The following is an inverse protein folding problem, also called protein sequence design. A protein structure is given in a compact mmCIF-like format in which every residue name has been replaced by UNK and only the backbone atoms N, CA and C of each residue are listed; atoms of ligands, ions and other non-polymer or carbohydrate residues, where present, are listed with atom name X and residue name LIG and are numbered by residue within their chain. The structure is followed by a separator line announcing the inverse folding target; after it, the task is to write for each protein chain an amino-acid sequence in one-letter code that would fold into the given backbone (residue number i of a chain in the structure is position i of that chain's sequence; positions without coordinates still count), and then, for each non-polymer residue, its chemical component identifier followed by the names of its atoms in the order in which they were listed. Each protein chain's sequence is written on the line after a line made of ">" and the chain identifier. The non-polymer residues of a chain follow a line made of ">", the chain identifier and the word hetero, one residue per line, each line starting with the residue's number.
data_IF_036090573992
#
_entry.id   IF_036090573992
#
_cell.length_a   1.000
_cell.length_b   1.000
_cell.length_c   1.000
_cell.angle_alpha   90.00
_cell.angle_beta   90.00
_cell.angle_gamma   90.00
#
_symmetry.space_group_name_H-M   'P 1'
#
loop_
_entity.id
_entity.type
_entity.pdbx_description
1 polymer ?
#
# COMPACT_ATOMS: atom_id res chain seq x y z
N UNK A 1 -10.53 -3.24 19.18
CA UNK A 1 -9.61 -1.73 18.99
C UNK A 1 -9.47 -1.45 17.52
N UNK A 2 -10.25 -0.09 17.47
CA UNK A 2 -10.26 0.42 16.14
C UNK A 2 -8.98 1.71 16.16
N UNK A 3 -7.99 0.65 15.54
CA UNK A 3 -7.18 1.75 15.11
C UNK A 3 -7.52 2.81 14.09
N UNK A 4 -8.06 3.71 14.37
CA UNK A 4 -8.30 4.97 13.14
C UNK A 4 -6.57 5.46 12.82
N UNK A 5 -6.13 5.66 11.81
CA UNK A 5 -5.38 5.88 11.09
C UNK A 5 -5.20 7.65 10.62
N UNK A 6 -6.65 8.32 11.46
CA UNK A 6 -6.29 9.49 10.87
C UNK A 6 -6.21 10.14 12.15
N UNK A 7 -5.21 10.81 12.57
CA UNK A 7 -4.61 11.54 13.42
C UNK A 7 -3.84 12.62 13.11
N UNK A 8 -3.91 12.99 11.78
CA UNK A 8 -3.49 14.28 11.84
C UNK A 8 -4.09 15.49 11.09
N UNK A 9 -5.02 15.15 10.56
CA UNK A 9 -6.60 15.88 10.50
C UNK A 9 -7.21 16.53 11.84
N UNK A 10 -7.40 17.94 11.65
CA UNK A 10 -8.08 18.65 12.50
C UNK A 10 -9.62 18.34 12.59
N UNK A 11 -10.33 17.78 11.44
CA UNK A 11 -11.18 16.94 11.33
C UNK A 11 -11.29 15.53 10.93
N UNK A 12 -11.16 14.70 12.49
CA UNK A 12 -11.79 12.89 12.08
C UNK A 12 -12.90 12.41 11.90
N UNK A 13 -13.24 11.87 10.68
CA UNK A 13 -14.29 12.00 10.30
C UNK A 13 -14.81 10.32 10.42
N UNK A 14 -14.84 10.11 11.40
CA UNK A 14 -14.58 8.66 11.99
C UNK A 14 -16.25 8.51 12.70
N UNK A 15 -16.82 7.23 12.49
CA UNK A 15 -18.08 6.86 13.29
C UNK A 15 -19.02 5.83 13.95
N UNK A 16 -19.11 5.14 15.03
CA UNK A 16 -18.73 4.06 15.75
C UNK A 16 -20.33 3.89 15.48
N UNK A 17 -20.84 2.87 15.25
CA UNK A 17 -22.39 2.60 14.31
C UNK A 17 -22.41 0.59 14.96
N UNK A 18 -23.48 0.23 15.73
CA UNK A 18 -23.14 -0.97 16.31
C UNK A 18 -25.06 -1.21 16.09
N UNK A 19 -25.77 -2.69 16.62
CA UNK A 19 -26.92 -3.04 16.66
C UNK A 19 -27.38 -1.98 18.01
N UNK A 20 -28.61 -1.87 18.13
CA UNK A 20 -29.40 -0.61 19.23
C UNK A 20 -28.85 -1.39 20.61
N UNK A 21 -29.17 -2.54 20.61
CA UNK A 21 -28.86 -3.42 22.10
C UNK A 21 -27.36 -3.58 22.85
N UNK A 22 -26.52 -3.34 21.42
CA UNK A 22 -25.23 -3.15 21.88
C UNK A 22 -24.98 -2.09 22.86
N UNK A 23 -24.83 -0.34 21.76
CA UNK A 23 -24.90 0.84 21.81
C UNK A 23 -25.46 1.14 23.18
N UNK A 24 -26.81 0.83 23.32
CA UNK A 24 -27.31 0.87 24.83
C UNK A 24 -26.80 0.44 25.82
N UNK A 25 -26.13 -0.26 26.11
CA UNK A 25 -25.50 -1.54 26.59
C UNK A 25 -24.55 -0.48 27.71
N UNK A 26 -24.07 0.67 26.46
CA UNK A 26 -22.89 1.68 27.72
C UNK A 26 -23.86 2.24 28.35
N UNK A 27 -22.65 2.53 29.68
CA UNK A 27 -22.97 3.75 30.65
C UNK A 27 -22.80 4.82 29.75
N UNK A 28 -24.11 5.95 30.80
CA UNK A 28 -24.05 7.41 29.99
C UNK A 28 -22.60 7.96 30.34
N UNK A 29 -21.95 8.25 29.33
CA UNK A 29 -20.70 9.40 29.38
C UNK A 29 -19.29 8.66 29.34
N UNK A 30 -19.69 7.16 28.79
CA UNK A 30 -18.80 6.24 28.53
C UNK A 30 -18.43 6.30 26.97
N UNK A 31 -18.97 6.47 26.22
CA UNK A 31 -19.15 6.68 24.71
C UNK A 31 -18.91 8.70 24.35
N UNK A 32 -17.99 8.82 23.80
CA UNK A 32 -17.96 10.70 23.97
C UNK A 32 -16.42 11.57 23.44
N UNK A 33 -16.29 12.27 23.65
CA UNK A 33 -15.23 12.98 23.33
C UNK A 33 -15.73 14.66 23.01
N UNK A 34 -14.32 15.51 23.38
CA UNK A 34 -14.78 17.03 22.85
C UNK A 34 -15.19 17.32 21.40
N UNK A 35 -14.76 16.66 20.56
CA UNK A 35 -14.89 16.89 19.38
C UNK A 35 -16.28 16.33 18.97
N UNK A 36 -16.75 15.48 19.66
CA UNK A 36 -18.04 14.26 19.31
C UNK A 36 -19.24 14.94 18.66
N UNK A 37 -20.22 14.99 17.56
CA UNK A 37 -20.84 16.02 17.08
C UNK A 37 -20.57 17.22 16.76
N UNK A 38 -19.56 17.51 16.58
CA UNK A 38 -18.39 19.25 15.82
C UNK A 38 -19.32 19.31 14.89
N UNK A 39 -19.90 20.47 14.25
CA UNK A 39 -20.84 20.42 12.68
C UNK A 39 -20.58 20.64 12.18
N UNK A 40 -18.87 21.25 11.95
CA UNK A 40 -18.15 21.39 10.51
C UNK A 40 -17.62 19.88 9.86
N UNK A 41 -17.66 18.64 11.15
CA UNK A 41 -17.12 17.57 11.04
C UNK A 41 -18.43 16.60 10.69
N UNK A 42 -19.55 16.54 11.18
CA UNK A 42 -20.78 16.22 10.35
C UNK A 42 -21.08 17.04 8.95
N UNK A 43 -21.10 18.03 9.02
CA UNK A 43 -21.57 18.38 7.46
C UNK A 43 -20.14 17.87 6.06
N UNK A 44 -18.63 17.63 6.76
CA UNK A 44 -17.90 17.54 5.90
C UNK A 44 -18.04 15.96 5.51
N UNK A 45 -18.90 14.59 7.12
CA UNK A 45 -19.10 13.39 6.66
C UNK A 45 -20.12 13.14 5.86
N UNK A 46 -21.36 13.98 5.95
CA UNK A 46 -22.52 14.10 5.07
C UNK A 46 -21.70 14.27 3.40
N UNK A 47 -21.06 15.46 3.44
CA UNK A 47 -20.47 15.41 2.30
C UNK A 47 -19.94 14.73 1.20
N UNK A 48 -19.33 13.98 1.70
CA UNK A 48 -18.32 12.64 1.72
C UNK A 48 -18.80 11.59 1.17
N UNK A 49 -20.18 11.17 2.01
CA UNK A 49 -21.21 10.39 2.33
C UNK A 49 -22.09 10.22 0.86
N UNK A 50 -22.28 11.59 0.27
CA UNK A 50 -23.26 11.82 -0.70
C UNK A 50 -21.90 11.58 -2.00
N UNK A 51 -20.70 12.37 -2.20
CA UNK A 51 -19.80 12.13 -3.54
C UNK A 51 -19.53 10.57 -3.18
N UNK A 52 -19.42 9.49 -2.12
CA UNK A 52 -19.15 8.31 -2.14
C UNK A 52 -20.27 7.70 -3.10
N UNK A 53 -21.23 7.51 -2.79
CA UNK A 53 -22.63 7.18 -3.25
C UNK A 53 -22.71 7.49 -4.79
N UNK A 54 -22.71 9.14 -5.07
CA UNK A 54 -22.80 9.79 -6.63
C UNK A 54 -21.50 9.08 -7.39
N UNK A 55 -20.23 8.52 -6.90
CA UNK A 55 -19.29 8.58 -7.67
C UNK A 55 -19.21 7.17 -7.54
N UNK A 56 -20.12 6.31 -7.51
CA UNK A 56 -19.98 4.51 -7.09
C UNK A 56 -18.14 4.36 -6.48
N UNK A 57 -18.29 4.96 -5.34
CA UNK A 57 -16.71 4.58 -4.62
C UNK A 57 -16.66 3.30 -4.43
N UNK A 58 -18.22 1.98 -4.32
CA UNK A 58 -17.55 0.99 -3.90
C UNK A 58 -16.80 0.18 -5.33
N UNK A 59 -17.86 0.39 -6.32
CA UNK A 59 -17.38 -0.08 -7.63
C UNK A 59 -16.07 0.82 -7.94
N UNK A 60 -15.41 1.46 -7.40
CA UNK A 60 -14.42 1.96 -8.26
C UNK A 60 -13.12 1.08 -6.83
N UNK A 61 -13.49 0.95 -5.72
CA UNK A 61 -12.81 0.13 -4.74
C UNK A 61 -12.68 -1.40 -5.53
N UNK A 62 -13.68 -2.01 -5.92
CA UNK A 62 -13.94 -3.26 -6.18
C UNK A 62 -12.94 -3.39 -7.92
N UNK A 63 -12.75 -2.43 -8.32
CA UNK A 63 -12.24 -2.32 -9.83
C UNK A 63 -10.54 -2.40 -9.39
N UNK A 64 -10.32 -1.39 -8.60
CA UNK A 64 -8.58 -1.35 -8.55
C UNK A 64 -8.86 -2.74 -7.61
N UNK A 65 -9.38 -3.24 -7.01
CA UNK A 65 -8.95 -4.70 -6.33
C UNK A 65 -8.91 -5.80 -7.18
N UNK A 66 -9.72 -5.38 -7.96
CA UNK A 66 -9.56 -6.67 -8.67
C UNK A 66 -8.05 -6.52 -9.62
N UNK A 67 -7.63 -5.53 -10.20
CA UNK A 67 -6.54 -5.00 -11.30
C UNK A 67 -5.15 -5.54 -10.20
N UNK A 68 -5.11 -5.13 -8.73
CA UNK A 68 -4.39 -4.95 -8.21
C UNK A 68 -3.48 -6.37 -7.77
N UNK A 69 -4.94 -7.34 -7.03
CA UNK A 69 -4.71 -8.74 -6.54
C UNK A 69 -4.50 -9.36 -7.67
N UNK A 70 -4.90 -9.10 -8.93
CA UNK A 70 -4.36 -10.20 -10.27
C UNK A 70 -2.70 -9.83 -10.87
N UNK A 71 -2.49 -8.53 -10.34
CA UNK A 71 -1.06 -8.08 -10.98
C UNK A 71 -0.03 -9.02 -9.75
N UNK A 72 -0.48 -8.93 -8.15
CA UNK A 72 0.43 -9.72 -6.91
C UNK A 72 0.27 -10.28 -6.92
N UNK A 73 -0.95 -11.38 -7.65
CA UNK A 73 -1.15 -12.71 -8.17
C UNK A 73 -0.22 -13.41 -9.04
N UNK A 74 0.34 -12.49 -10.16
CA UNK A 74 1.36 -13.12 -11.06
C UNK A 74 2.44 -12.18 -10.68
N UNK A 75 2.18 -11.87 -9.64
CA UNK A 75 4.25 -11.87 -8.96
C UNK A 75 4.64 -12.41 -8.33
N UNK A 76 3.10 -13.38 -7.51
CA UNK A 76 3.77 -14.15 -6.36
C UNK A 76 3.96 -15.57 -7.32
N UNK A 77 3.35 -16.03 -8.63
CA UNK A 77 3.73 -16.70 -9.15
C UNK A 77 5.16 -16.73 -9.36
N UNK A 78 5.63 -15.91 -9.59
CA UNK A 78 7.04 -15.25 -9.94
C UNK A 78 8.33 -15.21 -9.39
N UNK A 79 7.91 -14.76 -8.22
CA UNK A 79 8.55 -14.31 -6.87
C UNK A 79 8.25 -15.51 -5.54
N UNK A 80 9.26 -15.99 -5.07
CA UNK A 80 9.12 -17.09 -4.41
C UNK A 80 9.15 -16.01 -2.74
N UNK A 81 9.22 -15.16 -2.86
CA UNK A 81 9.73 -13.93 -1.57
C UNK A 81 8.12 -13.71 -1.25
N UNK A 82 7.32 -13.77 -2.08
CA UNK A 82 5.56 -13.48 -1.91
C UNK A 82 4.91 -14.63 -1.73
N UNK A 83 4.24 -14.67 -0.11
CA UNK A 83 3.64 -15.49 0.46
C UNK A 83 2.52 -16.15 0.41
N UNK A 84 1.54 -14.53 0.51
CA UNK A 84 0.33 -14.53 0.51
C UNK A 84 -0.04 -13.30 -0.22
N UNK A 85 -1.49 -13.52 -1.00
CA UNK A 85 -1.86 -11.92 -1.27
C UNK A 85 -3.44 -12.06 -1.27
N UNK A 86 -4.02 -10.98 -0.21
CA UNK A 86 -4.89 -10.98 0.26
C UNK A 86 -6.17 -9.81 0.09
N UNK A 87 -7.11 -9.42 0.16
CA UNK A 87 -7.69 -8.94 0.30
C UNK A 87 -9.31 -8.28 0.35
N UNK A 88 -9.99 -7.09 0.10
CA UNK A 88 -11.58 -6.96 -0.56
C UNK A 88 -11.34 -5.40 -1.01
N UNK A 89 -11.48 -5.40 -1.90
CA UNK A 89 -11.77 -4.08 -2.78
C UNK A 89 -10.24 -3.62 -2.64
N UNK A 90 -10.10 -2.37 -2.60
CA UNK A 90 -8.69 -1.42 -2.63
C UNK A 90 -7.44 -1.72 -1.47
N UNK A 91 -8.30 -2.66 -0.53
CA UNK A 91 -7.94 -2.99 0.36
C UNK A 91 -7.10 -4.29 0.65
N UNK A 92 -5.58 -4.30 0.23
CA UNK A 92 -4.83 -5.75 0.20
C UNK A 92 -3.66 -5.52 0.79
N UNK A 93 -3.08 -6.70 0.81
CA UNK A 93 -2.54 -7.25 2.04
C UNK A 93 -1.30 -8.16 0.80
N UNK A 94 -0.05 -7.72 0.79
CA UNK A 94 1.02 -8.45 0.26
C UNK A 94 1.89 -8.97 1.62
N UNK A 95 2.37 -10.28 1.79
CA UNK A 95 2.72 -11.64 3.00
C UNK A 95 4.01 -11.62 2.06
N UNK A 96 5.52 -11.44 2.94
CA UNK A 96 6.30 -11.72 2.30
C UNK A 96 7.53 -12.56 3.25
N UNK A 97 7.56 -13.41 2.34
CA UNK A 97 8.14 -14.68 3.57
C UNK A 97 9.72 -14.78 2.72
N UNK A 98 10.42 -15.51 3.97
CA UNK A 98 11.84 -16.09 3.69
C UNK A 98 12.03 -17.52 2.88
N UNK A 99 10.73 -18.20 2.89
CA UNK A 99 10.42 -19.37 2.06
C UNK A 99 8.91 -19.71 2.08
N UNK A 100 8.35 -20.04 0.98
CA UNK A 100 6.91 -20.50 0.60
C UNK A 100 6.52 -21.84 1.99
N UNK A 101 7.58 -22.85 2.33
CA UNK A 101 6.79 -24.04 3.01
C UNK A 101 6.65 -23.80 4.61
N UNK A 102 7.77 -23.05 5.07
CA UNK A 102 7.83 -22.56 6.16
C UNK A 102 7.15 -21.28 6.63
N UNK A 103 6.34 -20.42 5.57
CA UNK A 103 6.02 -19.27 5.69
C UNK A 103 6.65 -18.38 6.95
N UNK A 104 8.27 -18.60 6.99
CA UNK A 104 8.73 -17.62 7.86
C UNK A 104 8.66 -15.92 7.57
N UNK A 105 8.20 -14.99 8.30
CA UNK A 105 7.90 -13.71 8.03
C UNK A 105 9.17 -13.33 7.84
N UNK A 106 9.32 -12.21 6.75
CA UNK A 106 10.71 -11.49 6.03
C UNK A 106 10.45 -9.77 6.41
N UNK A 107 10.58 -9.41 7.48
CA UNK A 107 10.29 -8.37 7.22
C UNK A 107 11.36 -7.25 6.96
N UNK A 108 12.64 -7.67 7.01
CA UNK A 108 13.77 -7.01 6.48
C UNK A 108 13.85 -7.15 5.02
N UNK A 109 13.55 -8.32 4.06
CA UNK A 109 13.11 -7.70 2.57
C UNK A 109 12.04 -6.75 2.87
N UNK A 110 10.74 -6.93 3.93
CA UNK A 110 9.93 -5.54 3.23
C UNK A 110 10.42 -4.20 3.84
N UNK A 111 11.79 -4.18 4.77
CA UNK A 111 12.27 -2.54 4.93
C UNK A 111 13.32 -2.10 3.41
N UNK A 112 13.61 -3.02 3.20
CA UNK A 112 14.49 -3.03 1.58
C UNK A 112 13.17 -2.49 0.39
N UNK A 113 12.39 -3.23 -0.04
CA UNK A 113 11.61 -2.77 -0.44
C UNK A 113 10.68 -1.59 -0.65
N UNK A 114 10.42 -1.33 0.89
CA UNK A 114 10.02 0.04 0.97
C UNK A 114 10.88 1.80 0.79
N UNK A 115 12.37 0.99 1.07
CA UNK A 115 13.30 2.18 0.65
C UNK A 115 13.64 2.01 -0.63
N UNK A 116 13.29 1.48 -1.77
CA UNK A 116 13.75 0.88 -3.11
C UNK A 116 12.72 1.42 -3.68
N UNK A 117 11.79 1.14 -3.05
CA UNK A 117 10.12 2.30 -3.99
C UNK A 117 10.14 3.50 -3.46
N UNK A 118 10.79 3.85 -2.37
CA UNK A 118 10.66 5.14 -1.83
C UNK A 118 11.64 6.69 -3.08
N UNK A 119 12.58 5.53 -3.51
CA UNK A 119 13.82 5.96 -4.07
C UNK A 119 13.04 6.39 -5.53
N UNK A 120 12.03 5.25 -5.77
CA UNK A 120 11.22 5.98 -6.88
C UNK A 120 10.19 6.34 -7.45
N UNK A 121 9.76 6.75 -6.55
CA UNK A 121 8.83 7.62 -5.93
C UNK A 121 7.31 7.13 -5.68
N UNK A 122 7.43 6.26 -5.10
CA UNK A 122 6.68 4.96 -4.61
C UNK A 122 6.18 4.66 -2.76
N UNK A 123 5.39 5.75 -2.72
CA UNK A 123 4.86 5.55 -1.10
C UNK A 123 4.71 4.22 -0.55
N UNK A 124 5.02 3.40 0.25
CA UNK A 124 4.96 2.08 0.82
C UNK A 124 4.59 1.91 2.30
N UNK A 125 3.89 1.22 3.09
CA UNK A 125 3.69 1.25 4.31
C UNK A 125 3.50 -0.18 4.33
N UNK A 126 4.28 -1.02 5.61
CA UNK A 126 4.46 -2.31 6.14
C UNK A 126 2.88 -2.43 7.04
N UNK A 127 2.38 -3.24 7.39
CA UNK A 127 2.00 -3.87 8.18
C UNK A 127 1.62 -5.19 8.82
N UNK A 128 0.56 -5.94 9.52
CA UNK A 128 1.41 -7.23 10.08
C UNK A 128 1.97 -7.39 11.41
N UNK A 129 1.52 -8.56 12.20
CA UNK A 129 2.52 -8.74 13.66
C UNK A 129 3.66 -8.64 13.72
N UNK A 130 4.53 -9.06 12.45
CA UNK A 130 6.07 -9.27 12.21
C UNK A 130 6.51 -8.34 11.35
N UNK A 131 5.65 -7.18 11.01
CA UNK A 131 6.22 -6.36 9.64
C UNK A 131 6.46 -6.38 8.91
N UNK A 132 6.09 -7.86 7.84
CA UNK A 132 6.49 -8.51 6.67
C UNK A 132 5.25 -8.42 5.49
N UNK A 133 4.05 -7.70 5.93
CA UNK A 133 3.43 -7.53 5.16
C UNK A 133 3.31 -6.38 4.06
N UNK A 134 3.00 -5.59 2.84
CA UNK A 134 2.74 -4.60 2.39
C UNK A 134 1.24 -4.19 1.98
N UNK A 135 0.84 -2.93 3.08
CA UNK A 135 -0.69 -3.21 2.72
C UNK A 135 -0.99 -2.03 1.53
N UNK A 136 -1.49 -2.13 0.47
CA UNK A 136 -1.84 -1.72 -0.47
C UNK A 136 -2.82 -0.91 -0.06
N UNK A 137 -3.27 0.28 -0.27
CA UNK A 137 -4.51 1.21 0.17
C UNK A 137 -4.49 2.49 -0.82
N UNK A 138 -4.74 2.57 -2.00
CA UNK A 138 -4.38 3.33 -2.54
C UNK A 138 -5.89 4.19 -2.63
N UNK A 139 -5.57 5.51 -2.73
CA UNK A 139 -6.76 6.69 -3.08
C UNK A 139 -7.62 5.90 -4.43
N UNK A 140 -9.05 5.83 -3.95
CA UNK A 140 -10.06 5.26 -4.91
C UNK A 140 -10.58 6.14 -6.41
N UNK A 141 -9.77 7.53 -5.98
CA UNK A 141 -9.56 8.29 -7.20
C UNK A 141 -8.54 7.61 -8.13
N UNK A 142 -7.76 7.09 -8.08
CA UNK A 142 -6.87 6.54 -8.77
C UNK A 142 -7.21 6.12 -10.40
N UNK A 143 -6.26 6.51 -10.89
CA UNK A 143 -6.52 6.17 -12.21
C UNK A 143 -5.42 4.70 -12.91
N UNK A 144 -6.24 4.19 -13.70
CA UNK A 144 -5.63 2.83 -14.42
C UNK A 144 -3.88 3.25 -14.79
N UNK A 145 -3.86 4.02 -15.03
CA UNK A 145 -1.96 4.15 -15.40
C UNK A 145 -1.42 4.15 -14.65
N UNK A 146 -2.02 5.23 -13.63
CA UNK A 146 -1.16 5.58 -11.93
C UNK A 146 -1.22 3.93 -11.15
N UNK A 147 -2.51 3.34 -11.43
CA UNK A 147 -1.66 1.70 -10.93
C UNK A 147 -1.29 0.82 -10.97
N UNK A 148 -1.11 1.27 -12.73
CA UNK A 148 0.03 0.46 -13.55
C UNK A 148 1.58 0.88 -13.55
N UNK A 149 1.98 2.02 -12.88
CA UNK A 149 2.79 2.82 -12.81
C UNK A 149 3.44 2.56 -11.38
N UNK A 150 2.61 2.50 -10.38
CA UNK A 150 2.53 2.21 -9.27
C UNK A 150 3.18 0.86 -9.23
N UNK A 151 2.32 -0.29 -10.01
CA UNK A 151 2.51 -1.53 -9.98
C UNK A 151 3.71 -2.17 -10.27
N UNK A 152 4.56 -1.25 -11.46
CA UNK A 152 5.89 -1.41 -11.95
C UNK A 152 6.97 -1.12 -11.22
N UNK A 153 6.82 0.31 -10.78
CA UNK A 153 7.81 0.51 -9.54
C UNK A 153 8.25 -0.70 -8.64
N UNK A 154 6.84 -0.94 -7.47
CA UNK A 154 6.98 -1.97 -6.79
C UNK A 154 7.57 -3.52 -7.60
N UNK A 155 7.05 -3.84 -8.68
CA UNK A 155 8.01 -4.58 -9.21
C UNK A 155 9.60 -4.88 -9.42
N UNK A 156 10.07 -3.70 -10.01
CA UNK A 156 11.04 -3.22 -9.98
C UNK A 156 11.92 -3.36 -8.99
N UNK A 157 10.93 -2.90 -7.42
CA UNK A 157 11.70 -2.54 -6.20
C UNK A 157 12.27 -3.97 -5.89
N UNK A 158 10.78 -4.96 -6.04
CA UNK A 158 11.18 -6.55 -5.64
C UNK A 158 12.55 -7.21 -6.50
N UNK A 159 12.67 -7.13 -7.63
CA UNK A 159 13.85 -7.59 -8.46
C UNK A 159 15.39 -7.19 -7.84
N UNK A 160 15.34 -5.96 -7.41
CA UNK A 160 16.26 -5.24 -7.18
C UNK A 160 16.78 -5.93 -5.92
N UNK A 161 15.84 -5.92 -4.91
CA UNK A 161 16.18 -6.68 -3.67
C UNK A 161 16.44 -7.96 -3.51
N UNK A 162 15.67 -8.26 -4.88
CA UNK A 162 16.08 -9.82 -4.76
C UNK A 162 17.62 -10.35 -5.69
N UNK A 163 18.48 -9.18 -5.66
CA UNK A 163 19.62 -9.30 -6.79
C UNK A 163 20.78 -8.72 -5.61
N UNK A 164 21.32 -10.48 -5.43
CA UNK A 164 22.56 -9.71 -4.16
C UNK A 164 23.39 -8.44 -4.38
N UNK A 165 23.61 -7.99 -3.47
CA UNK A 165 24.42 -6.53 -3.33
C UNK A 165 25.71 -6.61 -4.15
N UNK A 166 26.14 -7.77 -4.19
CA UNK A 166 27.92 -7.88 -5.06
C UNK A 166 27.42 -7.63 -6.21
N UNK A 167 26.24 -8.78 -6.44
CA UNK A 167 26.08 -8.43 -8.17
C UNK A 167 25.66 -6.81 -8.92
N UNK A 168 24.92 -6.56 -8.26
CA UNK A 168 24.64 -5.22 -8.65
C UNK A 168 25.11 -4.51 -8.58
N UNK A 169 26.85 -4.76 -8.18
CA UNK A 169 27.68 -3.40 -7.96
C UNK A 169 28.46 -3.30 -9.73
N UNK A 170 27.90 -4.92 -9.75
CA UNK A 170 28.85 -4.98 -11.21
C UNK A 170 28.00 -4.69 -12.39
N UNK A 171 26.74 -4.95 -12.49
CA UNK A 171 25.89 -4.43 -13.26
C UNK A 171 25.94 -2.64 -13.59
N UNK A 172 26.35 -2.11 -12.06
CA UNK A 172 26.66 -0.45 -12.71
C UNK A 172 27.82 -0.14 -13.01
N UNK A 173 28.65 -1.17 -12.99
CA UNK A 173 30.12 -0.62 -13.53
C UNK A 173 29.58 -1.28 -15.11
N UNK A 174 28.60 -2.05 -15.75
CA UNK A 174 28.51 -2.12 -17.26
C UNK A 174 28.27 -0.79 -17.49
N UNK A 175 26.93 -0.48 -16.69
CA UNK A 175 25.99 0.96 -17.63
C UNK A 175 26.80 2.01 -18.04
N UNK A 176 27.91 2.53 -17.04
CA UNK A 176 29.10 4.01 -16.62
C UNK A 176 30.34 3.40 -18.31
N UNK A 177 30.51 2.27 -18.54
CA UNK A 177 31.60 1.72 -19.15
C UNK A 177 30.76 2.13 -20.95
N UNK A 178 29.58 1.43 -21.07
CA UNK A 178 28.90 2.25 -22.02
C UNK A 178 28.91 3.34 -22.49
N UNK A 179 28.56 4.26 -21.29
CA UNK A 179 27.92 5.80 -21.54
C UNK A 179 29.54 6.46 -21.72
N UNK A 180 30.50 5.77 -21.02
CA UNK A 180 32.14 6.31 -21.41
C UNK A 180 32.42 6.48 -22.70
N UNK A 181 32.15 5.29 -23.29
CA UNK A 181 32.26 4.96 -24.58
C UNK A 181 32.08 5.62 -25.95
N UNK A 182 31.06 5.83 -25.72
CA UNK A 182 29.82 6.46 -26.17
C UNK A 182 30.08 8.11 -26.64
N UNK A 183 30.94 8.56 -25.56
CA UNK A 183 31.88 9.90 -25.31
C UNK A 183 32.61 10.04 -25.96
N UNK A 184 33.79 9.07 -26.29
CA UNK A 184 34.97 9.18 -27.02
C UNK A 184 34.97 9.00 -28.47
N UNK A 185 33.97 8.97 -29.47
CA UNK A 185 33.97 8.89 -30.56
C UNK A 185 33.85 9.51 -31.45
N UNK A 186 34.56 10.79 -31.01
CA UNK A 186 34.73 12.61 -31.78
C UNK A 186 35.65 13.39 -31.59
N UNK A 187 36.87 12.71 -31.81
CA UNK A 187 37.90 13.76 -31.70
C UNK A 187 39.41 12.95 -32.16
N UNK A 188 39.28 12.85 -33.28
CA UNK A 188 40.26 13.12 -34.58
C UNK A 188 39.96 13.48 -35.76
#
# INVERSE_FOLDING_TARGET
>A
KMVTGVQTCALPICAVTARAEVMDAAPAGTIGGTYCGNPLACAAAIKTMEIMKAEDYCGKSMHIGKVVTEAFEKMKEKYSVIGDVRGLGGMIGVEFVKDKESKEPNPEFVKQLIQSALQKGLLLENAGSAGNVIRFLAPLCMTDEQMEAGLKIFEDAIIENLIPPELSKQQQGYVYADEADLLNVDRS
#
